data_IF_221803686665
#
_entry.id   IF_221803686665
#
_cell.length_a   1.000
_cell.length_b   1.000
_cell.length_c   1.000
_cell.angle_alpha   90.00
_cell.angle_beta   90.00
_cell.angle_gamma   90.00
#
_symmetry.space_group_name_H-M   'P 1'
#
loop_
_entity.id
_entity.type
_entity.pdbx_description
1 polymer ?
#
# COMPACT_ATOMS: atom_id res chain seq x y z
N UNK A 1 -15.81 0.22 -33.67
CA UNK A 1 -15.43 -1.40 -33.86
C UNK A 1 -14.06 -0.89 -32.79
N UNK A 2 -14.54 -2.10 -31.57
CA UNK A 2 -13.32 -1.59 -30.06
C UNK A 2 -11.55 -2.30 -30.84
N UNK A 3 -10.29 -1.73 -30.45
CA UNK A 3 -9.92 -2.47 -31.10
C UNK A 3 -8.67 -3.15 -29.93
N UNK A 4 -8.21 -4.18 -30.11
CA UNK A 4 -7.32 -5.39 -28.72
C UNK A 4 -6.72 -4.54 -27.94
N UNK A 5 -6.28 -3.08 -28.98
CA UNK A 5 -5.38 -1.91 -27.85
C UNK A 5 -6.09 -1.59 -26.94
N UNK A 6 -7.50 -1.07 -27.25
CA UNK A 6 -8.18 -0.30 -26.20
C UNK A 6 -9.12 -1.41 -24.95
N UNK A 7 -8.84 -2.95 -25.28
CA UNK A 7 -9.26 -3.77 -24.32
C UNK A 7 -8.34 -3.64 -23.12
N UNK A 8 -6.47 -3.60 -24.00
CA UNK A 8 -5.40 -4.10 -23.40
C UNK A 8 -5.02 -2.38 -21.70
N UNK A 9 -5.55 -1.37 -22.57
CA UNK A 9 -5.49 -0.14 -21.86
C UNK A 9 -6.59 -0.08 -20.97
N UNK A 10 -7.98 -0.63 -21.04
CA UNK A 10 -9.13 -0.91 -19.93
C UNK A 10 -8.35 -1.87 -19.09
N UNK A 11 -7.82 -2.99 -19.07
CA UNK A 11 -7.31 -3.65 -18.13
C UNK A 11 -6.31 -3.63 -17.24
N UNK A 12 -5.23 -2.95 -17.82
CA UNK A 12 -4.42 -2.09 -16.86
C UNK A 12 -4.83 -0.79 -16.07
N UNK A 13 -5.84 0.09 -16.55
CA UNK A 13 -6.11 0.91 -15.82
C UNK A 13 -7.25 0.29 -14.62
N UNK A 14 -7.75 -0.98 -14.39
CA UNK A 14 -8.16 -1.70 -13.65
C UNK A 14 -7.32 -1.78 -12.96
N UNK A 15 -6.19 -2.72 -13.49
CA UNK A 15 -4.88 -3.65 -12.14
C UNK A 15 -4.89 -2.64 -11.43
N UNK A 16 -4.44 -1.06 -11.90
CA UNK A 16 -3.86 -0.21 -11.07
C UNK A 16 -4.24 -0.30 -10.19
N UNK A 17 -5.99 0.11 -10.60
CA UNK A 17 -7.15 1.08 -9.29
C UNK A 17 -7.02 0.08 -8.38
N UNK A 18 -7.39 -1.80 -8.75
CA UNK A 18 -7.03 -2.63 -7.88
C UNK A 18 -6.14 -2.89 -6.94
N UNK A 19 -4.75 -2.39 -7.61
CA UNK A 19 -3.32 -2.86 -6.61
C UNK A 19 -3.65 -1.42 -5.53
N UNK A 20 -4.11 -0.15 -6.00
CA UNK A 20 -3.86 0.69 -4.81
C UNK A 20 -4.62 0.50 -4.17
N UNK A 21 -6.09 0.05 -4.35
CA UNK A 21 -6.88 -0.04 -3.25
C UNK A 21 -6.39 -1.32 -2.20
N UNK A 22 -5.61 -2.18 -2.80
CA UNK A 22 -5.32 -3.33 -1.87
C UNK A 22 -4.26 -3.40 -1.45
N UNK A 23 -3.38 -2.24 -1.74
CA UNK A 23 -2.33 -1.98 -0.89
C UNK A 23 -2.78 -0.97 0.25
N UNK A 24 -3.91 -0.34 0.26
CA UNK A 24 -4.16 0.81 1.02
C UNK A 24 -5.26 -0.36 2.13
N UNK A 25 -5.63 -0.96 1.75
CA UNK A 25 -6.31 -1.94 2.95
C UNK A 25 -5.33 -3.00 3.38
N UNK A 26 -4.35 -3.25 2.73
CA UNK A 26 -3.57 -3.98 3.72
C UNK A 26 -2.11 -3.12 4.39
N UNK A 27 -2.50 -2.08 4.25
CA UNK A 27 -1.95 -0.83 5.12
C UNK A 27 -2.68 -0.55 5.84
N UNK A 28 -3.87 -0.31 5.93
CA UNK A 28 -4.75 -0.22 7.50
C UNK A 28 -4.19 -1.83 8.12
N UNK A 29 -4.41 -2.88 7.47
CA UNK A 29 -4.51 -3.78 8.64
C UNK A 29 -3.15 -4.11 9.69
N UNK A 30 -2.05 -3.46 8.55
CA UNK A 30 -0.83 -3.87 8.91
C UNK A 30 -0.85 -2.51 9.98
N UNK A 31 -1.18 -1.53 10.42
CA UNK A 31 -1.27 -0.25 11.58
C UNK A 31 -2.69 -1.17 12.29
N UNK A 32 -3.42 -1.21 12.49
CA UNK A 32 -4.06 -2.25 13.29
C UNK A 32 -3.53 -3.27 13.87
N UNK A 33 -2.55 -3.71 13.24
CA UNK A 33 -2.03 -5.24 13.82
C UNK A 33 -0.82 -4.15 14.34
N UNK A 34 -0.18 -3.03 14.48
CA UNK A 34 0.72 -2.82 15.29
C UNK A 34 0.75 -1.41 15.65
N UNK A 35 -0.39 -1.06 16.13
CA UNK A 35 -0.79 0.20 17.17
C UNK A 35 0.54 0.95 17.17
N UNK A 36 1.32 0.37 18.16
CA UNK A 36 2.40 1.10 18.61
C UNK A 36 3.47 1.74 17.52
N UNK A 37 3.96 0.45 16.48
CA UNK A 37 4.35 1.37 15.41
C UNK A 37 4.22 2.20 14.94
N UNK A 38 2.98 2.80 14.64
CA UNK A 38 2.00 3.43 13.83
C UNK A 38 2.74 5.06 14.97
N UNK A 39 2.28 4.69 16.82
CA UNK A 39 2.82 5.59 17.43
C UNK A 39 4.26 6.29 17.46
N UNK A 40 5.11 5.38 17.24
CA UNK A 40 6.71 5.44 17.19
C UNK A 40 6.41 6.46 15.57
N UNK A 41 6.22 5.58 14.86
CA UNK A 41 6.27 6.97 13.56
C UNK A 41 5.50 8.40 13.39
N UNK A 42 4.75 8.50 14.45
CA UNK A 42 4.27 9.79 14.49
C UNK A 42 5.13 10.20 15.95
N UNK A 43 5.60 9.79 15.98
CA UNK A 43 6.80 10.38 17.03
C UNK A 43 8.26 10.37 16.08
N UNK A 44 8.34 10.55 15.19
CA UNK A 44 9.49 10.44 14.79
C UNK A 44 10.19 9.53 14.38
N UNK A 45 9.69 8.40 14.91
CA UNK A 45 10.82 7.15 14.70
C UNK A 45 10.43 6.28 13.54
N UNK A 46 10.56 7.27 12.23
CA UNK A 46 10.59 6.54 10.86
C UNK A 46 10.54 4.24 11.18
N UNK A 47 11.80 4.40 11.83
CA UNK A 47 12.52 3.09 11.39
C UNK A 47 11.11 1.85 11.65
N UNK A 48 10.60 2.65 12.58
CA UNK A 48 9.20 1.47 12.62
C UNK A 48 8.24 1.30 12.08
N UNK A 49 8.88 2.24 10.79
CA UNK A 49 7.97 1.46 9.28
C UNK A 49 8.25 0.44 8.64
N UNK A 50 9.21 -0.24 9.01
CA UNK A 50 9.71 -0.99 8.19
C UNK A 50 8.88 -2.66 8.22
N UNK A 51 8.83 -2.87 9.73
CA UNK A 51 7.62 -4.39 10.10
C UNK A 51 6.50 -3.91 8.90
N UNK A 52 5.85 -3.00 9.15
CA UNK A 52 4.62 -2.68 8.48
C UNK A 52 4.99 -2.71 6.93
N UNK A 53 5.65 -2.26 5.91
CA UNK A 53 6.29 -2.43 5.27
C UNK A 53 6.26 -4.00 4.54
N UNK A 54 6.88 -4.64 5.52
CA UNK A 54 7.36 -6.25 5.47
C UNK A 54 5.94 -6.88 5.24
N UNK A 55 4.63 -6.60 6.33
CA UNK A 55 3.60 -7.31 6.46
C UNK A 55 2.58 -7.12 5.25
N UNK A 56 2.77 -5.46 4.66
CA UNK A 56 1.74 -5.15 3.70
C UNK A 56 2.14 -5.77 2.25
N UNK A 57 3.65 -6.22 2.24
CA UNK A 57 4.15 -6.89 0.68
C UNK A 57 3.71 -8.44 0.86
N UNK A 58 3.86 -8.83 2.24
CA UNK A 58 2.92 -10.31 2.03
C UNK A 58 1.65 -10.52 1.64
N UNK A 59 0.46 -9.40 2.29
CA UNK A 59 -0.76 -9.63 1.67
C UNK A 59 -0.79 -8.85 0.40
N UNK A 60 0.02 -8.04 -0.15
CA UNK A 60 -0.29 -7.71 -1.74
C UNK A 60 1.28 -7.86 -2.55
N UNK A 61 1.10 -9.42 -3.02
CA UNK A 61 2.47 -9.10 -3.77
C UNK A 61 2.61 -8.81 -4.80
N UNK A 62 3.87 -8.45 -5.45
CA UNK A 62 4.63 -7.75 -6.44
C UNK A 62 3.96 -5.88 -6.13
N UNK A 63 3.72 -5.61 -4.65
CA UNK A 63 3.98 -4.02 -4.56
C UNK A 63 5.15 -3.77 -4.20
N UNK A 64 5.35 -2.75 -4.83
CA UNK A 64 6.63 -1.93 -4.90
C UNK A 64 6.82 -1.02 -2.76
N UNK A 65 7.97 -1.67 -2.48
CA UNK A 65 8.25 -1.04 -0.95
C UNK A 65 7.95 0.72 -1.15
N UNK A 66 8.44 1.01 -1.67
CA UNK A 66 8.35 2.52 -1.63
C UNK A 66 7.09 3.21 -1.54
N UNK A 67 6.17 2.69 -2.53
CA UNK A 67 4.35 3.02 -2.61
C UNK A 67 4.51 2.46 -1.53
N UNK A 68 3.95 1.13 -1.47
CA UNK A 68 3.88 1.01 0.39
C UNK A 68 4.24 1.51 1.20
N UNK A 69 5.33 2.28 1.58
CA UNK A 69 6.06 2.95 2.97
C UNK A 69 4.96 4.69 2.34
N UNK A 70 4.93 5.16 1.23
CA UNK A 70 3.83 6.57 1.57
C UNK A 70 2.80 6.34 1.43
N UNK A 71 1.98 4.99 0.92
CA UNK A 71 0.63 5.00 1.66
C UNK A 71 0.54 4.86 3.37
N UNK A 72 1.76 3.72 3.73
CA UNK A 72 1.56 3.56 5.35
C UNK A 72 1.65 5.05 5.86
N UNK A 73 2.65 5.81 5.35
CA UNK A 73 3.25 7.41 5.99
C UNK A 73 1.53 8.25 5.85
N UNK A 74 1.37 8.42 4.64
CA UNK A 74 -0.07 9.09 4.53
C UNK A 74 -1.44 8.06 5.33
N UNK A 75 -1.30 7.39 5.59
CA UNK A 75 -2.57 6.81 6.84
C UNK A 75 -2.26 7.02 8.27
N UNK A 76 -0.92 6.66 8.70
CA UNK A 76 -0.76 7.26 9.97
C UNK A 76 -0.43 8.75 10.28
N UNK A 77 -0.03 9.38 9.36
CA UNK A 77 -0.03 11.10 9.76
C UNK A 77 -1.40 11.78 9.10
N UNK A 78 -2.05 11.11 8.38
CA UNK A 78 -3.09 11.83 8.46
C UNK A 78 -4.18 11.50 9.71
#
# INVERSE_FOLDING_TARGET
PWTVADVDRLAAEREIVRDTGAVEAAAKAAIAAMPEAAEHVRGGKMQAIGPMIGMVMKQVAGADPKSVREVLLKLIQS
#
